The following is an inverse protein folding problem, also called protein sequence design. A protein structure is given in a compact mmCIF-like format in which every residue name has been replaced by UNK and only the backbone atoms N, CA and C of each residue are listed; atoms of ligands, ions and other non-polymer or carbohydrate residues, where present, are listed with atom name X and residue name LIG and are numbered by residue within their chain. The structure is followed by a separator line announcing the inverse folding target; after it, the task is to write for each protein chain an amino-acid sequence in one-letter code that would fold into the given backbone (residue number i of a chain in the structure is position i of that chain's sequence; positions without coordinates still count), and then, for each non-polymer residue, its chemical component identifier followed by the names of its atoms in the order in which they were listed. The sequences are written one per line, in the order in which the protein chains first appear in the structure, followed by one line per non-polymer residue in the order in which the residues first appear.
data_IF_500810146895
#
_entry.id   IF_500810146895
#
_cell.length_a   1.000
_cell.length_b   1.000
_cell.length_c   1.000
_cell.angle_alpha   90.00
_cell.angle_beta   90.00
_cell.angle_gamma   90.00
#
_symmetry.space_group_name_H-M   'P 1'
#
loop_
_entity.id
_entity.type
_entity.pdbx_description
1 polymer ?
#
# COMPACT_ATOMS: atom_id res chain seq x y z
N UNK A 1 -4.31 18.55 9.30
CA UNK A 1 -2.68 17.35 9.05
C UNK A 1 -3.65 16.11 8.40
N UNK A 2 -2.91 15.49 7.53
CA UNK A 2 -2.71 14.62 6.08
C UNK A 2 -3.02 13.26 7.03
N UNK A 3 -3.61 12.60 6.63
CA UNK A 3 -3.64 11.12 7.31
C UNK A 3 -2.49 10.41 6.55
N UNK A 4 -2.04 9.30 7.59
CA UNK A 4 -0.85 8.80 6.62
C UNK A 4 -1.34 7.35 6.93
N UNK A 5 -1.17 6.33 6.07
CA UNK A 5 -1.44 4.76 5.46
C UNK A 5 0.00 4.54 5.17
N UNK A 6 0.42 2.82 5.66
CA UNK A 6 1.10 2.03 5.35
C UNK A 6 0.65 0.85 5.61
N UNK A 7 1.00 -0.08 4.57
CA UNK A 7 0.90 -1.56 4.46
C UNK A 7 2.35 -2.09 4.64
N UNK A 8 2.34 -3.25 5.12
CA UNK A 8 3.54 -4.03 4.99
C UNK A 8 2.57 -5.61 4.78
N UNK A 9 3.31 -6.29 3.41
CA UNK A 9 3.13 -6.43 2.95
C UNK A 9 4.56 -8.16 3.09
N UNK A 10 3.92 -9.10 2.43
CA UNK A 10 5.41 -9.92 2.39
C UNK A 10 5.51 -10.28 0.69
N UNK A 11 5.50 -10.36 0.11
CA UNK A 11 5.94 -10.63 -1.52
C UNK A 11 5.55 -9.23 -2.46
N UNK A 12 6.31 -9.52 -3.34
CA UNK A 12 6.16 -8.55 -4.92
C UNK A 12 4.54 -8.72 -5.08
N UNK A 13 3.85 -7.84 -5.43
CA UNK A 13 2.07 -7.63 -5.92
C UNK A 13 1.81 -7.66 -5.39
N UNK A 14 1.33 -8.48 -3.60
CA UNK A 14 0.57 -8.39 -2.23
C UNK A 14 0.12 -7.06 -2.62
N UNK A 15 0.28 -5.96 -2.92
CA UNK A 15 -0.34 -4.22 -2.77
C UNK A 15 -1.11 -4.35 -3.91
N UNK A 16 -0.78 -4.51 -4.90
CA UNK A 16 -1.82 -5.19 -6.13
C UNK A 16 -2.91 -5.69 -6.39
N UNK A 17 -2.45 -7.08 -5.91
CA UNK A 17 -3.58 -8.18 -5.51
C UNK A 17 -4.64 -8.35 -4.46
N UNK A 18 -3.83 -7.78 -3.62
CA UNK A 18 -5.01 -7.39 -2.11
C UNK A 18 -5.30 -6.17 -2.03
N UNK A 19 -4.64 -4.92 -1.79
CA UNK A 19 -5.78 -3.81 -1.60
C UNK A 19 -5.17 -2.48 -2.14
N UNK A 20 -4.61 -3.05 -3.33
CA UNK A 20 -4.44 -1.71 -4.53
C UNK A 20 -5.60 -0.50 -4.66
N UNK A 21 -6.92 -1.15 -4.57
CA UNK A 21 -7.40 -0.17 -4.76
C UNK A 21 -8.04 0.12 -4.01
N UNK A 22 -7.96 0.23 -2.67
CA UNK A 22 -7.93 0.42 -1.19
C UNK A 22 -6.77 1.60 -1.34
N UNK A 23 -5.87 1.58 -1.35
CA UNK A 23 -4.79 2.40 -1.58
C UNK A 23 -4.75 3.79 -2.24
N UNK A 24 -4.99 3.51 -3.63
CA UNK A 24 -5.66 4.31 -4.12
C UNK A 24 -6.62 4.98 -4.01
N UNK A 25 -7.77 4.57 -3.56
CA UNK A 25 -8.78 5.22 -3.32
C UNK A 25 -8.65 6.06 -2.15
N UNK A 26 -7.86 6.10 -1.31
CA UNK A 26 -7.44 6.56 0.12
C UNK A 26 -6.14 8.13 -0.61
N UNK A 27 -5.57 7.40 -1.45
CA UNK A 27 -4.54 8.25 -2.02
C UNK A 27 -5.57 9.44 -2.41
N UNK A 28 -6.71 9.05 -3.19
CA UNK A 28 -7.58 10.20 -4.13
C UNK A 28 -8.27 11.34 -3.19
N UNK A 29 -8.53 10.28 -1.74
CA UNK A 29 -8.76 11.57 -0.73
C UNK A 29 -8.06 12.13 -0.18
N UNK A 30 -7.15 12.29 -0.41
CA UNK A 30 -6.03 13.16 0.55
C UNK A 30 -5.26 12.43 1.24
N UNK A 31 -5.24 10.81 1.27
CA UNK A 31 -4.38 10.50 2.60
C UNK A 31 -2.64 10.37 2.06
N UNK A 32 -1.73 10.46 2.41
CA UNK A 32 -0.95 9.66 2.23
C UNK A 32 -0.63 8.29 1.95
N UNK A 33 -0.10 7.75 1.64
CA UNK A 33 -0.03 5.86 1.12
C UNK A 33 0.86 5.75 1.21
N UNK A 34 1.79 4.53 1.36
CA UNK A 34 2.89 3.58 1.65
C UNK A 34 2.65 2.30 1.44
N UNK A 35 3.87 1.33 1.10
CA UNK A 35 3.79 -0.20 1.37
C UNK A 35 5.19 -0.56 1.39
N UNK A 36 5.42 -1.23 2.25
CA UNK A 36 6.72 -1.94 2.55
C UNK A 36 6.43 -3.48 2.21
N UNK A 37 7.23 -4.16 0.98
CA UNK A 37 7.15 -4.94 0.91
C UNK A 37 8.26 -5.89 1.75
N UNK A 38 8.22 -7.08 2.31
CA UNK A 38 9.38 -7.64 3.37
C UNK A 38 10.25 -8.37 2.53
N UNK A 39 10.22 -8.69 1.42
CA UNK A 39 10.46 -10.07 0.53
C UNK A 39 11.03 -9.40 -0.88
N UNK A 40 12.32 -9.66 -1.51
CA UNK A 40 12.26 -9.99 -3.38
C UNK A 40 11.61 -10.89 -3.69
N UNK A 41 10.99 -12.02 -3.66
CA UNK A 41 10.44 -12.84 -3.75
C UNK A 41 11.20 -13.98 -4.92
N UNK A 42 12.33 -14.58 -3.94
CA UNK A 42 13.33 -15.37 -4.18
C UNK A 42 12.51 -16.91 -3.89
#
# INVERSE_FOLDING_TARGET
MTKKILAVLAHPDDESFGLGGTLALYNQRGCETYYVCATRGE
#
